data_IF_804327931046
#
_entry.id   IF_804327931046
#
_cell.length_a   1.000
_cell.length_b   1.000
_cell.length_c   1.000
_cell.angle_alpha   90.00
_cell.angle_beta   90.00
_cell.angle_gamma   90.00
#
_symmetry.space_group_name_H-M   'P 1'
#
loop_
_entity.id
_entity.type
_entity.pdbx_description
1 polymer ?
#
# COMPACT_ATOMS: atom_id res chain seq x y z
N UNK A 1 18.33 11.69 16.91
CA UNK A 1 18.03 12.44 15.70
C UNK A 1 17.31 11.65 14.13
N UNK A 2 16.04 11.88 13.97
CA UNK A 2 15.89 11.11 13.22
C UNK A 2 15.11 12.27 11.50
N UNK A 3 15.66 12.17 10.56
CA UNK A 3 16.22 13.04 9.65
C UNK A 3 15.02 13.17 9.02
N UNK A 4 13.84 14.13 9.28
CA UNK A 4 12.32 14.37 8.90
C UNK A 4 12.74 14.01 7.18
N UNK A 5 12.77 13.65 6.41
CA UNK A 5 12.47 13.79 4.94
C UNK A 5 11.19 14.76 4.82
N UNK A 6 11.20 16.38 4.96
CA UNK A 6 9.73 16.79 4.79
C UNK A 6 9.89 17.14 2.79
N UNK A 7 8.52 16.45 3.21
CA UNK A 7 8.20 16.39 1.72
C UNK A 7 7.24 16.97 0.93
N UNK A 8 8.39 18.76 0.91
CA UNK A 8 7.07 19.70 1.05
C UNK A 8 7.29 19.75 -1.10
N UNK A 9 6.78 20.84 -1.20
CA UNK A 9 6.33 20.49 -3.05
C UNK A 9 7.66 21.37 -3.34
N UNK A 10 8.45 22.06 -2.59
CA UNK A 10 9.65 22.70 -3.27
C UNK A 10 10.55 21.32 -3.51
N UNK A 11 10.37 20.27 -2.67
CA UNK A 11 11.97 19.35 -2.80
C UNK A 11 11.28 17.88 -3.93
N UNK A 12 9.87 18.30 -4.09
CA UNK A 12 9.43 17.75 -5.23
C UNK A 12 9.73 17.95 -6.66
N UNK A 13 9.42 19.57 -6.58
CA UNK A 13 9.80 20.26 -7.87
C UNK A 13 11.24 20.09 -8.34
N UNK A 14 11.86 19.47 -7.18
CA UNK A 14 13.78 19.66 -7.89
C UNK A 14 13.80 18.53 -8.04
N UNK A 15 12.82 17.58 -7.34
CA UNK A 15 13.44 15.80 -7.64
C UNK A 15 13.19 16.06 -8.97
N UNK A 16 11.87 16.35 -9.56
CA UNK A 16 11.49 15.77 -10.84
C UNK A 16 12.33 17.13 -11.96
N UNK A 17 12.65 18.02 -11.48
CA UNK A 17 13.56 19.13 -12.92
C UNK A 17 15.31 18.00 -12.63
N UNK A 18 15.52 17.09 -11.47
CA UNK A 18 16.88 16.99 -11.63
C UNK A 18 16.82 15.46 -12.28
N UNK A 19 15.60 14.77 -12.64
CA UNK A 19 15.18 13.34 -13.50
C UNK A 19 14.61 13.99 -15.11
N UNK A 20 14.72 14.93 -15.51
CA UNK A 20 14.55 15.39 -16.89
C UNK A 20 16.21 16.01 -17.59
N UNK A 21 17.07 16.65 -16.24
CA UNK A 21 18.42 16.50 -16.91
C UNK A 21 19.02 14.98 -16.96
N UNK A 22 19.00 14.16 -16.20
CA UNK A 22 19.22 13.04 -16.21
C UNK A 22 19.18 11.67 -16.94
N UNK A 23 18.40 11.86 -18.21
CA UNK A 23 18.00 10.87 -19.21
C UNK A 23 18.53 11.37 -20.75
N UNK A 24 19.45 12.00 -21.04
CA UNK A 24 20.10 11.89 -22.04
C UNK A 24 21.61 12.18 -21.57
N UNK A 25 22.06 10.72 -21.13
CA UNK A 25 23.76 10.81 -20.82
C UNK A 25 23.81 9.18 -21.34
N UNK A 26 23.86 9.09 -22.63
CA UNK A 26 24.35 7.97 -23.53
C UNK A 26 25.47 8.64 -24.14
N UNK A 27 26.40 8.61 -24.23
CA UNK A 27 27.81 9.02 -25.11
C UNK A 27 27.25 9.10 -26.54
N UNK A 28 27.73 10.54 -26.71
CA UNK A 28 28.45 10.92 -27.86
C UNK A 28 29.19 12.53 -27.96
N UNK A 29 30.31 11.85 -27.60
CA UNK A 29 31.62 13.12 -27.78
C UNK A 29 31.41 13.81 -28.99
N UNK A 30 30.57 15.44 -29.25
CA UNK A 30 30.00 16.54 -29.56
C UNK A 30 31.21 17.53 -29.35
N UNK A 31 32.14 17.32 -29.91
CA UNK A 31 32.85 19.15 -29.95
C UNK A 31 32.26 20.08 -29.85
N UNK A 32 32.37 21.05 -28.76
CA UNK A 32 31.56 22.96 -28.80
C UNK A 32 31.85 23.08 -29.91
N UNK A 33 30.94 23.46 -31.11
CA UNK A 33 31.32 23.95 -32.18
C UNK A 33 30.04 25.08 -31.55
N UNK A 34 30.19 26.29 -31.75
CA UNK A 34 28.88 27.68 -31.47
C UNK A 34 28.56 27.48 -32.92
N UNK A 35 27.02 26.64 -33.11
CA UNK A 35 26.47 26.61 -34.00
C UNK A 35 25.23 27.42 -33.74
N UNK A 36 25.95 29.33 -34.49
CA UNK A 36 25.07 30.09 -34.25
C UNK A 36 23.36 29.82 -35.28
N UNK A 37 22.21 29.29 -34.73
CA UNK A 37 20.72 28.78 -35.41
C UNK A 37 20.35 30.22 -35.62
N UNK A 38 20.27 30.29 -36.69
CA UNK A 38 19.43 31.47 -37.57
C UNK A 38 18.39 31.51 -36.27
N UNK A 39 17.77 32.34 -36.07
CA UNK A 39 16.59 32.57 -35.03
C UNK A 39 15.52 32.01 -36.26
N UNK A 40 14.88 30.91 -36.01
CA UNK A 40 13.82 30.53 -36.88
C UNK A 40 12.76 31.41 -37.06
N UNK A 41 11.95 32.30 -38.01
CA UNK A 41 11.00 33.39 -37.98
C UNK A 41 9.83 32.83 -37.74
N UNK A 42 9.21 31.41 -37.98
CA UNK A 42 8.25 30.34 -37.07
C UNK A 42 8.84 30.51 -35.18
N UNK A 43 9.49 31.13 -34.81
CA UNK A 43 9.78 30.56 -33.56
C UNK A 43 8.44 30.92 -32.13
N UNK A 44 8.39 32.23 -32.61
CA UNK A 44 6.82 32.74 -31.88
C UNK A 44 5.54 32.51 -32.54
N UNK A 45 5.62 31.46 -33.41
CA UNK A 45 4.28 30.99 -33.56
C UNK A 45 3.74 29.69 -32.96
N UNK A 46 2.97 29.77 -31.66
CA UNK A 46 2.49 28.92 -31.44
C UNK A 46 1.97 28.01 -32.01
N UNK A 47 2.19 26.97 -33.36
CA UNK A 47 1.17 26.49 -34.03
C UNK A 47 1.06 25.17 -32.83
N UNK A 48 -0.49 24.88 -33.21
CA UNK A 48 -0.91 23.41 -32.12
C UNK A 48 -0.53 22.07 -32.61
N UNK A 49 0.72 21.67 -31.84
CA UNK A 49 0.92 20.50 -32.79
C UNK A 49 -0.12 18.93 -32.78
N UNK A 50 -1.21 19.36 -31.89
CA UNK A 50 -1.93 18.50 -32.25
C UNK A 50 -3.47 18.66 -32.22
N UNK A 51 -4.52 18.26 -32.97
CA UNK A 51 -5.83 18.94 -32.75
C UNK A 51 -6.30 18.26 -31.74
N UNK A 52 -7.79 18.81 -31.08
CA UNK A 52 -8.20 18.92 -29.94
C UNK A 52 -8.62 17.15 -30.09
N UNK A 53 -9.13 16.48 -31.38
CA UNK A 53 -9.58 15.25 -31.57
C UNK A 53 -8.41 14.49 -31.39
N UNK A 54 -6.88 14.71 -31.86
CA UNK A 54 -6.48 13.91 -31.99
C UNK A 54 -5.91 13.67 -30.01
N UNK A 55 -5.67 14.63 -29.31
CA UNK A 55 -5.39 14.96 -28.43
C UNK A 55 -6.66 13.60 -27.61
N UNK A 56 -7.53 14.11 -27.75
CA UNK A 56 -8.80 13.32 -26.68
C UNK A 56 -8.14 11.42 -27.41
N UNK A 57 -8.15 11.33 -28.80
CA UNK A 57 -7.43 10.06 -29.06
C UNK A 57 -6.23 9.35 -28.73
N UNK A 58 -4.98 9.86 -28.37
CA UNK A 58 -4.22 9.94 -27.41
C UNK A 58 -4.22 9.60 -25.78
N UNK A 59 -4.91 10.24 -25.90
CA UNK A 59 -5.42 10.49 -24.02
C UNK A 59 -6.08 8.91 -23.85
N UNK A 60 -7.04 8.74 -24.80
CA UNK A 60 -7.47 7.18 -24.81
C UNK A 60 -6.76 5.87 -25.17
N UNK A 61 -6.23 6.23 -26.22
CA UNK A 61 -4.98 4.99 -26.35
C UNK A 61 -3.68 4.81 -25.20
N UNK A 62 -3.47 6.00 -24.86
CA UNK A 62 -2.58 6.26 -23.42
C UNK A 62 -3.56 5.34 -22.53
N UNK A 63 -4.33 5.63 -21.94
CA UNK A 63 -4.96 4.61 -21.06
C UNK A 63 -5.30 3.33 -21.59
N UNK A 64 -5.88 2.92 -22.48
CA UNK A 64 -5.36 1.34 -22.96
C UNK A 64 -4.42 0.88 -22.88
N UNK A 65 -3.32 1.65 -23.51
CA UNK A 65 -2.00 1.09 -23.40
C UNK A 65 -1.62 0.84 -21.92
N UNK A 66 -1.87 1.57 -20.98
CA UNK A 66 -1.98 1.43 -19.47
C UNK A 66 -2.65 0.28 -18.85
N UNK A 67 -3.61 -0.42 -19.34
CA UNK A 67 -4.67 -1.16 -18.93
C UNK A 67 -4.12 -2.39 -19.89
N UNK A 68 -3.41 -2.70 -21.21
CA UNK A 68 -2.63 -3.54 -21.50
C UNK A 68 -1.40 -4.03 -21.14
N UNK A 69 -0.37 -3.08 -20.49
CA UNK A 69 0.66 -3.22 -20.33
C UNK A 69 0.41 -3.53 -18.28
N UNK A 70 -0.49 -4.12 -18.19
CA UNK A 70 -0.70 -4.34 -16.71
C UNK A 70 -0.37 -6.13 -16.94
N UNK A 71 0.58 -6.87 -17.07
CA UNK A 71 0.10 -8.32 -17.11
C UNK A 71 -0.31 -8.98 -15.67
N UNK A 72 -1.17 -9.38 -15.97
CA UNK A 72 -2.13 -10.25 -14.86
C UNK A 72 -1.30 -11.63 -14.61
N UNK A 73 -0.08 -10.71 -14.05
CA UNK A 73 1.25 -12.16 -13.59
C UNK A 73 1.56 -11.37 -11.93
N UNK A 74 1.16 -12.49 -11.11
CA UNK A 74 1.34 -12.25 -9.82
C UNK A 74 0.49 -11.55 -8.28
N UNK A 75 -0.27 -12.87 -7.88
CA UNK A 75 -0.87 -12.69 -6.37
C UNK A 75 -1.32 -11.92 -6.30
N UNK A 76 -2.88 -13.24 -6.35
CA UNK A 76 -3.97 -13.38 -5.29
C UNK A 76 -4.43 -12.35 -3.77
N UNK A 77 -3.87 -11.42 -3.86
CA UNK A 77 -4.89 -11.04 -2.81
C UNK A 77 -5.02 -9.29 -2.88
N UNK A 78 -4.83 -8.50 -4.18
CA UNK A 78 -4.85 -7.41 -4.18
C UNK A 78 -5.49 -6.93 -5.45
N UNK A 79 -6.05 -7.96 -6.59
CA UNK A 79 -6.48 -7.50 -7.72
C UNK A 79 -7.21 -6.04 -7.89
N UNK A 80 -8.11 -5.47 -6.51
CA UNK A 80 -8.78 -4.63 -6.70
C UNK A 80 -9.13 -3.26 -6.48
N UNK A 81 -8.05 -3.05 -6.55
CA UNK A 81 -7.29 -1.04 -6.97
C UNK A 81 -6.17 -1.21 -7.37
N UNK A 82 -5.90 -1.77 -7.90
CA UNK A 82 -4.10 -1.63 -8.91
C UNK A 82 -4.31 -0.82 -10.12
N UNK A 83 -4.01 0.01 -9.86
CA UNK A 83 -4.31 1.14 -10.96
C UNK A 83 -5.55 2.00 -11.00
N UNK A 84 -5.91 2.42 -9.89
CA UNK A 84 -6.95 3.40 -9.41
C UNK A 84 -6.22 4.12 -8.50
N UNK A 85 -6.56 5.29 -8.90
CA UNK A 85 -5.95 6.50 -8.05
C UNK A 85 -6.31 6.35 -6.16
N UNK A 86 -5.64 6.61 -5.80
CA UNK A 86 -5.89 6.74 -3.61
C UNK A 86 -7.51 7.57 -4.28
N UNK A 87 -7.43 8.29 -4.46
CA UNK A 87 -8.57 9.33 -4.82
C UNK A 87 -9.52 9.11 -5.40
N UNK A 88 -9.77 8.10 -6.03
CA UNK A 88 -10.74 7.67 -6.69
C UNK A 88 -11.20 6.39 -5.87
N UNK A 89 -10.63 5.70 -5.11
CA UNK A 89 -10.65 4.52 -4.50
C UNK A 89 -11.50 5.42 -2.99
N UNK A 90 -11.07 6.50 -2.71
CA UNK A 90 -11.96 6.80 -1.38
C UNK A 90 -13.47 7.31 -1.97
N UNK A 91 -13.15 7.94 -3.05
CA UNK A 91 -14.69 8.64 -3.61
C UNK A 91 -15.65 7.09 -3.69
N UNK A 92 -15.14 6.00 -4.23
CA UNK A 92 -15.73 5.00 -4.18
C UNK A 92 -16.17 4.33 -2.80
N UNK A 93 -15.39 4.23 -2.31
CA UNK A 93 -15.35 3.85 -0.50
C UNK A 93 -16.26 4.75 -0.10
N UNK A 94 -16.26 6.05 0.36
CA UNK A 94 -17.20 7.24 0.17
C UNK A 94 -19.04 6.77 -0.19
N UNK A 95 -18.86 6.66 -1.55
CA UNK A 95 -20.40 6.43 -2.21
C UNK A 95 -21.04 4.76 -1.58
N UNK A 96 -20.39 4.01 -1.47
CA UNK A 96 -20.15 2.92 -0.89
C UNK A 96 -20.88 2.61 0.72
N UNK A 97 -20.23 3.67 1.47
CA UNK A 97 -20.50 3.88 2.68
C UNK A 97 -21.92 5.36 2.77
N UNK A 98 -21.90 5.45 2.28
CA UNK A 98 -23.30 6.68 1.58
C UNK A 98 -24.78 6.17 1.10
N UNK A 99 -24.07 4.63 0.37
CA UNK A 99 -25.38 3.61 0.12
C UNK A 99 -25.76 2.81 1.01
N UNK A 100 -24.84 2.26 2.13
CA UNK A 100 -24.88 1.45 3.14
C UNK A 100 -25.26 2.33 4.18
N UNK A 101 -25.35 3.49 4.00
CA UNK A 101 -26.50 4.12 5.67
C UNK A 101 -27.64 3.45 5.49
N UNK A 102 -28.35 3.62 6.76
CA UNK A 102 -29.84 3.50 6.78
C UNK A 102 -30.00 4.63 6.32
N UNK A 103 -31.06 4.26 5.54
CA UNK A 103 -31.91 5.40 4.42
C UNK A 103 -33.65 4.73 4.56
N UNK A 104 -34.44 5.82 5.26
CA UNK A 104 -35.66 5.57 5.24
C UNK A 104 -36.51 5.16 4.52
N UNK A 105 -35.78 5.79 2.97
CA UNK A 105 -36.59 5.84 1.89
C UNK A 105 -36.24 4.21 1.12
N UNK A 106 -35.03 3.80 1.59
CA UNK A 106 -34.91 2.08 1.02
C UNK A 106 -35.52 1.05 2.09
N UNK A 107 -35.70 1.51 3.20
CA UNK A 107 -36.99 0.61 4.03
C UNK A 107 -38.16 0.79 3.05
N UNK A 108 -38.92 1.81 2.92
CA UNK A 108 -40.11 2.01 2.06
C UNK A 108 -39.75 1.47 1.28
N UNK A 109 -38.81 1.43 -0.46
CA UNK A 109 -38.67 0.43 -1.47
C UNK A 109 -38.67 -0.90 -0.64
N UNK A 110 -37.82 -1.37 -0.32
CA UNK A 110 -37.73 -2.63 0.53
C UNK A 110 -38.94 -3.15 0.75
N UNK A 111 -40.00 -2.54 1.81
CA UNK A 111 -40.73 -3.10 2.32
C UNK A 111 -42.01 -3.39 0.54
N UNK A 112 -41.75 -2.54 0.10
CA UNK A 112 -43.13 -2.77 -1.40
C UNK A 112 -42.05 -3.84 -2.38
N UNK A 113 -41.15 -4.09 -2.71
CA UNK A 113 -40.70 -5.25 -3.11
C UNK A 113 -40.99 -6.34 -2.63
N UNK A 114 -40.88 -6.53 -0.65
CA UNK A 114 -41.15 -7.62 -0.20
C UNK A 114 -42.53 -8.56 -0.75
N UNK A 115 -43.51 -7.14 -0.58
CA UNK A 115 -45.06 -7.62 -0.98
C UNK A 115 -44.87 -8.25 -2.56
N UNK A 116 -44.01 -7.76 -3.13
CA UNK A 116 -43.91 -8.94 -4.79
C UNK A 116 -42.74 -10.25 -4.62
N UNK A 117 -42.24 -9.89 -3.69
CA UNK A 117 -41.67 -11.17 -3.31
C UNK A 117 -42.29 -12.09 -2.90
N UNK A 118 -43.17 -11.72 -1.88
CA UNK A 118 -44.39 -12.79 -0.96
C UNK A 118 -45.00 -13.35 -1.84
N UNK A 119 -45.57 -12.97 -3.37
CA UNK A 119 -46.43 -13.86 -4.20
C UNK A 119 -45.30 -14.82 -4.80
N UNK A 120 -44.40 -14.17 -4.99
CA UNK A 120 -43.31 -15.44 -5.82
C UNK A 120 -43.19 -16.40 -4.70
N UNK A 121 -43.35 -16.15 -3.27
CA UNK A 121 -42.47 -16.96 -2.28
C UNK A 121 -43.92 -18.17 -2.10
N UNK A 122 -45.15 -17.72 -2.20
CA UNK A 122 -46.88 -18.14 -1.82
C UNK A 122 -46.72 -19.08 -3.34
N UNK A 123 -46.04 -18.70 -4.44
CA UNK A 123 -46.39 -19.67 -6.03
C UNK A 123 -45.62 -20.59 -6.04
N UNK A 124 -44.36 -20.29 -5.16
CA UNK A 124 -43.16 -21.56 -5.24
C UNK A 124 -42.91 -22.58 -3.81
N UNK A 125 -44.31 -22.10 -2.63
CA UNK A 125 -44.44 -22.98 -1.43
C UNK A 125 -45.32 -23.94 -1.54
N UNK A 126 -46.15 -24.19 -2.50
CA UNK A 126 -47.77 -24.98 -2.71
C UNK A 126 -46.76 -26.22 -2.85
N UNK A 127 -45.74 -27.02 -3.33
CA UNK A 127 -44.92 -27.89 -3.79
C UNK A 127 -43.25 -28.12 -2.74
N UNK A 128 -43.61 -28.52 -1.95
CA UNK A 128 -42.63 -29.70 -1.14
C UNK A 128 -43.06 -29.39 0.22
N UNK A 129 -43.81 -30.48 0.69
CA UNK A 129 -44.19 -31.04 2.04
C UNK A 129 -42.96 -32.37 2.01
N UNK A 130 -42.51 -31.69 2.87
CA UNK A 130 -41.23 -33.28 2.72
C UNK A 130 -39.88 -32.34 4.19
N UNK A 131 -39.86 -32.79 4.96
CA UNK A 131 -38.97 -32.80 5.99
C UNK A 131 -37.68 -33.15 5.69
N UNK A 132 -37.03 -31.60 5.60
CA UNK A 132 -35.37 -32.21 6.02
C UNK A 132 -34.69 -31.37 6.50
N UNK A 133 -34.66 -31.42 7.90
CA UNK A 133 -33.33 -30.93 8.91
C UNK A 133 -32.32 -31.38 7.88
N UNK A 134 -31.68 -30.25 7.41
CA UNK A 134 -30.37 -29.95 6.57
C UNK A 134 -29.30 -29.62 8.26
N UNK A 135 -28.37 -30.83 8.50
CA UNK A 135 -28.20 -31.08 9.47
C UNK A 135 -26.61 -30.10 8.35
N UNK A 136 -26.24 -29.00 8.67
CA UNK A 136 -25.21 -28.13 8.39
C UNK A 136 -24.01 -28.22 9.07
N UNK A 137 -23.39 -29.66 9.68
CA UNK A 137 -22.17 -29.78 9.70
C UNK A 137 -21.29 -30.09 8.89
N UNK A 138 -21.00 -28.90 8.03
CA UNK A 138 -19.18 -28.72 7.08
C UNK A 138 -18.81 -28.76 7.98
N UNK A 139 -17.84 -29.88 8.51
CA UNK A 139 -16.52 -29.98 9.11
C UNK A 139 -15.61 -29.41 8.33
N UNK A 140 -15.20 -28.37 8.39
CA UNK A 140 -14.21 -27.04 7.91
C UNK A 140 -13.45 -27.84 8.35
N UNK A 141 -12.72 -28.40 7.65
CA UNK A 141 -10.84 -28.63 8.59
C UNK A 141 -10.05 -27.51 7.67
N UNK A 142 -10.07 -26.71 8.90
CA UNK A 142 -9.24 -25.38 8.92
C UNK A 142 -7.48 -25.69 8.76
N UNK A 143 -6.56 -26.68 7.20
CA UNK A 143 -5.59 -26.75 7.52
C UNK A 143 -4.50 -25.54 7.53
N UNK A 144 -4.42 -24.70 9.14
CA UNK A 144 -3.25 -24.05 9.14
C UNK A 144 -2.53 -23.99 8.29
N UNK A 145 -2.40 -23.16 7.51
CA UNK A 145 -1.01 -23.63 6.33
C UNK A 145 0.26 -23.04 6.96
N UNK A 146 0.41 -22.43 8.25
CA UNK A 146 1.48 -21.93 8.81
C UNK A 146 2.70 -22.60 9.05
N UNK A 147 2.39 -23.87 9.36
CA UNK A 147 3.32 -24.92 9.17
C UNK A 147 4.39 -25.23 8.28
N UNK A 148 3.91 -25.01 7.02
CA UNK A 148 4.73 -25.29 5.98
C UNK A 148 5.90 -24.29 5.21
N UNK A 149 6.31 -23.63 6.10
CA UNK A 149 7.52 -22.93 5.91
C UNK A 149 8.74 -22.91 6.70
N UNK A 150 9.72 -23.95 5.61
CA UNK A 150 10.93 -24.30 6.43
C UNK A 150 11.62 -22.62 6.67
N UNK A 151 11.57 -23.20 8.32
CA UNK A 151 12.33 -22.23 9.23
C UNK A 151 14.13 -21.46 9.11
N UNK A 152 13.89 -20.70 8.18
CA UNK A 152 15.40 -20.09 7.92
C UNK A 152 15.75 -19.92 9.06
N UNK A 153 16.92 -20.81 9.53
CA UNK A 153 18.16 -20.98 10.52
C UNK A 153 18.38 -19.52 10.59
N UNK A 154 17.81 -18.95 11.43
CA UNK A 154 18.37 -17.10 12.17
C UNK A 154 19.62 -17.50 11.52
N UNK A 155 20.67 -16.27 11.06
CA UNK A 155 22.33 -16.44 11.61
C UNK A 155 22.13 -16.05 12.53
N UNK A 156 23.19 -16.65 13.14
CA UNK A 156 23.72 -15.74 14.95
C UNK A 156 24.33 -14.41 14.69
N UNK A 157 23.09 -13.84 15.55
CA UNK A 157 23.46 -12.75 15.51
C UNK A 157 22.64 -11.51 14.74
N UNK A 158 21.52 -12.30 13.82
CA UNK A 158 20.63 -11.82 13.34
C UNK A 158 19.04 -11.87 14.55
N UNK A 159 18.46 -10.23 15.16
CA UNK A 159 17.97 -10.18 15.61
C UNK A 159 16.40 -10.38 15.10
N UNK A 160 15.57 -11.04 15.59
CA UNK A 160 14.35 -11.29 15.00
C UNK A 160 13.19 -10.23 15.29
N UNK A 161 13.41 -9.32 14.14
CA UNK A 161 12.01 -8.25 14.03
C UNK A 161 10.84 -8.74 14.20
N UNK A 162 10.05 -8.53 15.48
CA UNK A 162 8.56 -8.82 15.59
C UNK A 162 8.04 -8.05 14.90
N UNK A 163 6.59 -8.39 14.30
CA UNK A 163 5.93 -7.42 14.16
C UNK A 163 5.58 -6.73 14.88
N UNK A 164 4.73 -5.75 14.47
CA UNK A 164 4.06 -4.32 15.58
C UNK A 164 5.24 -4.03 16.72
N UNK A 165 6.72 -3.89 16.72
CA UNK A 165 7.41 -3.24 17.55
C UNK A 165 7.82 -2.13 16.75
N UNK A 166 7.69 -0.89 17.77
CA UNK A 166 8.13 0.70 17.68
C UNK A 166 9.26 0.45 16.59
N UNK A 167 8.98 1.18 15.03
CA UNK A 167 10.49 1.63 13.95
C UNK A 167 10.64 2.67 14.18
N UNK A 168 12.39 2.75 14.15
CA UNK A 168 13.01 3.49 14.36
C UNK A 168 12.91 4.77 13.01
N UNK A 169 12.30 4.03 12.07
CA UNK A 169 12.08 4.69 10.61
C UNK A 169 10.96 5.86 10.85
N UNK A 170 9.81 5.56 12.08
CA UNK A 170 9.12 6.86 12.51
C UNK A 170 8.97 7.53 13.42
N UNK A 171 8.77 8.24 13.42
CA UNK A 171 8.54 9.31 14.78
C UNK A 171 8.33 9.25 16.07
N UNK A 172 7.03 8.61 15.80
CA UNK A 172 6.41 8.09 16.70
C UNK A 172 7.22 6.69 17.47
N UNK A 173 7.33 5.75 16.53
CA UNK A 173 8.41 4.51 16.97
C UNK A 173 10.01 4.93 17.75
N UNK A 174 10.18 6.22 17.15
CA UNK A 174 11.94 6.34 17.61
C UNK A 174 11.95 6.75 19.11
N UNK A 175 10.81 7.69 19.01
CA UNK A 175 10.36 8.69 20.51
C UNK A 175 10.46 7.04 21.52
N UNK A 176 9.29 6.51 20.99
CA UNK A 176 8.85 4.93 21.92
C UNK A 176 10.34 4.19 22.21
N UNK A 177 11.11 4.19 21.34
CA UNK A 177 12.34 2.94 21.51
C UNK A 177 13.24 3.94 22.30
N UNK A 178 13.69 5.27 22.00
CA UNK A 178 14.14 6.12 23.10
C UNK A 178 13.81 5.61 24.38
N UNK A 179 12.56 6.06 25.04
CA UNK A 179 12.21 6.05 26.10
C UNK A 179 12.39 4.36 27.00
N UNK A 180 12.36 3.42 25.90
CA UNK A 180 12.69 2.51 26.48
C UNK A 180 13.88 2.12 26.44
N UNK A 181 14.70 2.57 25.88
CA UNK A 181 16.20 2.43 25.93
C UNK A 181 16.99 2.92 27.26
N UNK A 182 15.99 4.41 27.33
CA UNK A 182 16.67 5.16 28.29
C UNK A 182 16.21 4.19 29.90
N UNK A 183 14.77 4.11 29.84
CA UNK A 183 14.63 3.02 31.02
C UNK A 183 15.48 1.61 30.81
N UNK A 184 15.45 0.94 30.18
CA UNK A 184 16.67 -0.24 30.05
C UNK A 184 18.61 0.30 30.77
N UNK A 185 18.83 1.48 30.05
CA UNK A 185 19.97 2.10 30.59
C UNK A 185 19.48 2.12 32.08
N UNK A 186 19.09 3.11 32.78
CA UNK A 186 18.62 3.12 34.14
C UNK A 186 18.66 1.76 35.07
N UNK A 187 18.01 0.80 34.38
CA UNK A 187 17.97 -0.83 34.83
C UNK A 187 19.24 -1.19 34.98
N UNK A 188 19.99 -1.05 33.89
CA UNK A 188 21.57 -1.37 34.03
C UNK A 188 22.50 -0.91 35.17
N UNK A 189 21.88 0.69 35.10
CA UNK A 189 22.58 1.29 36.20
C UNK A 189 22.61 1.26 37.76
N UNK A 190 21.24 0.86 37.59
CA UNK A 190 20.73 0.47 39.02
C UNK A 190 21.34 -1.08 39.67
N UNK A 191 21.86 -1.97 38.46
CA UNK A 191 21.84 -3.48 38.79
C UNK A 191 23.63 -3.50 39.69
N UNK A 192 23.44 -3.90 40.76
CA UNK A 192 24.74 -3.82 41.78
C UNK A 192 25.91 -4.78 41.15
N UNK A 193 25.63 -5.85 40.13
CA UNK A 193 26.33 -6.67 39.93
C UNK A 193 27.18 -5.82 38.72
N UNK A 194 26.32 -5.25 37.92
CA UNK A 194 26.96 -3.93 36.44
C UNK A 194 27.77 -2.94 37.56
N UNK A 195 27.58 -2.69 38.51
CA UNK A 195 28.27 -1.63 39.15
C UNK A 195 29.53 -2.45 39.83
N UNK A 196 29.61 -3.57 40.20
CA UNK A 196 30.87 -4.25 40.75
C UNK A 196 31.97 -4.64 40.08
N UNK A 197 31.21 -5.18 38.40
CA UNK A 197 31.92 -5.67 37.48
C UNK A 197 31.53 -6.10 36.28
N UNK A 198 31.38 -4.68 35.61
CA UNK A 198 30.46 -4.40 34.38
C UNK A 198 30.72 -5.21 32.87
N UNK A 199 32.54 -5.71 32.82
CA UNK A 199 32.73 -6.45 31.97
C UNK A 199 31.90 -7.99 31.61
N UNK A 200 32.00 -8.80 33.50
CA UNK A 200 31.49 -9.87 34.20
C UNK A 200 30.33 -10.00 33.70
N UNK A 201 29.32 -8.84 34.37
CA UNK A 201 28.17 -8.90 33.84
C UNK A 201 27.31 -9.42 32.60
N UNK A 202 28.41 -8.04 31.74
CA UNK A 202 27.87 -8.40 30.03
C UNK A 202 28.45 -9.72 29.55
N UNK A 203 29.64 -10.37 29.76
CA UNK A 203 29.87 -11.20 29.41
C UNK A 203 28.58 -12.36 29.49
N UNK A 204 28.38 -12.59 30.92
CA UNK A 204 27.27 -13.46 31.77
C UNK A 204 26.04 -13.36 30.40
N UNK A 205 25.53 -11.95 30.20
CA UNK A 205 24.51 -11.70 29.54
C UNK A 205 24.48 -12.21 28.34
N UNK A 206 25.61 -12.20 27.60
CA UNK A 206 25.99 -12.07 26.35
C UNK A 206 26.06 -13.84 26.12
N UNK A 207 26.43 -14.23 27.30
CA UNK A 207 26.40 -15.91 26.98
C UNK A 207 25.06 -16.47 27.07
N UNK A 208 23.49 -15.55 27.72
CA UNK A 208 22.36 -16.26 27.65
C UNK A 208 21.58 -16.31 26.77
N UNK A 209 22.59 -15.17 25.80
CA UNK A 209 21.63 -14.45 24.38
C UNK A 209 21.86 -15.47 23.29
N UNK A 210 22.60 -16.63 23.74
CA UNK A 210 23.02 -17.44 22.65
C UNK A 210 21.96 -18.89 23.10
#
# INVERSE_FOLDING_TARGET
>A
MVAKKRNTLRGKASTRNAQKIGVTGAEVDHEDLPYDLESDPKAFLHQPKETKKEKLLNKQNTFLSQLKGRPMVDAGVSANFDGISKSSVRRRKRKLREELKPRMQDLLTSLEQEKDLQNIIKETGTAVDGNNDINMDSKIRIVDTREMRPKKAAEPGSIKIKKNQPNIKNQKGAKALSANETARFNQVLTNQDFQKNPFRALREVIKLQK
#
